data_IF_109181083306
#
_entry.id   IF_109181083306
#
_cell.length_a   1.000
_cell.length_b   1.000
_cell.length_c   1.000
_cell.angle_alpha   90.00
_cell.angle_beta   90.00
_cell.angle_gamma   90.00
#
_symmetry.space_group_name_H-M   'P 1'
#
loop_
_entity.id
_entity.type
_entity.pdbx_description
1 polymer ?
#
# COMPACT_ATOMS: atom_id res chain seq x y z
N UNK A 1 3.89 -12.64 -31.56
CA UNK A 1 3.43 -11.49 -30.82
C UNK A 1 3.29 -11.17 -29.39
N UNK A 2 4.44 -10.74 -28.54
CA UNK A 2 4.32 -10.90 -26.81
C UNK A 2 2.67 -10.48 -26.91
N UNK A 3 2.32 -11.07 -25.83
CA UNK A 3 0.87 -10.08 -25.16
C UNK A 3 1.31 -9.01 -24.27
N UNK A 4 0.62 -7.92 -24.40
CA UNK A 4 0.98 -6.72 -23.67
C UNK A 4 0.87 -6.93 -22.32
N UNK A 5 1.71 -6.11 -21.58
CA UNK A 5 2.56 -6.54 -19.83
C UNK A 5 1.21 -5.89 -19.19
N UNK A 6 0.01 -6.57 -18.83
CA UNK A 6 -0.92 -5.95 -18.00
C UNK A 6 -0.26 -5.48 -16.67
N UNK A 7 -0.89 -4.21 -16.73
CA UNK A 7 -0.67 -3.26 -15.11
C UNK A 7 -0.79 -3.95 -13.97
N UNK A 8 0.16 -4.13 -13.16
CA UNK A 8 0.13 -4.82 -11.86
C UNK A 8 -1.06 -4.36 -10.80
N UNK A 9 -1.57 -4.49 -10.27
CA UNK A 9 -2.90 -3.92 -8.89
C UNK A 9 -2.27 -4.44 -7.78
N UNK A 10 -2.16 -3.34 -7.08
CA UNK A 10 -2.41 -4.41 -5.08
C UNK A 10 -3.35 -3.93 -4.34
N UNK A 11 -3.86 -5.02 -4.03
CA UNK A 11 -5.20 -4.34 -2.85
C UNK A 11 -4.53 -4.57 -1.42
N UNK A 12 -4.84 -3.89 -0.26
CA UNK A 12 -4.40 -3.79 0.81
C UNK A 12 -5.51 -4.52 1.86
N UNK A 13 -5.37 -5.92 2.06
CA UNK A 13 -6.16 -6.25 2.89
C UNK A 13 -5.60 -6.73 4.51
N UNK A 14 -6.15 -5.72 5.68
CA UNK A 14 -6.42 -5.92 7.08
C UNK A 14 -7.07 -7.36 7.06
N UNK A 15 -6.37 -7.85 8.19
CA UNK A 15 -6.94 -8.96 8.72
C UNK A 15 -7.19 -8.96 10.10
N UNK A 16 -7.78 -8.28 10.63
CA UNK A 16 -7.93 -8.58 12.79
C UNK A 16 -7.85 -9.95 13.35
N UNK A 17 -6.68 -9.90 14.38
CA UNK A 17 -6.89 -11.17 15.05
C UNK A 17 -7.79 -11.54 16.29
N UNK A 18 -8.53 -12.45 15.50
CA UNK A 18 -9.92 -12.49 16.52
C UNK A 18 -11.27 -12.15 16.11
N UNK A 19 -11.34 -11.67 15.09
CA UNK A 19 -12.56 -11.53 14.04
C UNK A 19 -12.23 -12.72 12.65
N UNK A 20 -13.94 -12.54 12.75
CA UNK A 20 -14.30 -13.50 11.87
C UNK A 20 -13.47 -12.94 10.60
N UNK A 21 -13.37 -13.66 9.15
CA UNK A 21 -13.01 -12.98 7.63
C UNK A 21 -14.24 -12.38 7.36
N UNK A 22 -13.71 -11.62 6.52
CA UNK A 22 -14.88 -10.93 5.51
C UNK A 22 -15.14 -11.39 4.41
N UNK A 23 -16.68 -11.93 4.35
CA UNK A 23 -17.09 -12.81 3.77
C UNK A 23 -17.46 -12.21 1.95
N UNK A 24 -17.45 -10.81 1.83
CA UNK A 24 -16.92 -10.36 1.21
C UNK A 24 -16.19 -10.28 -0.06
N UNK A 25 -15.88 -11.00 -1.38
CA UNK A 25 -14.67 -10.63 -2.39
C UNK A 25 -14.50 -9.19 -2.77
N UNK A 26 -13.47 -8.58 -2.78
CA UNK A 26 -12.83 -6.97 -3.62
C UNK A 26 -14.00 -7.29 -5.07
N UNK A 27 -14.30 -6.24 -5.97
CA UNK A 27 -15.17 -6.66 -7.37
C UNK A 27 -13.51 -6.83 -8.03
N UNK A 28 -12.72 -6.56 -7.92
CA UNK A 28 -11.28 -6.60 -8.75
C UNK A 28 -10.89 -8.31 -8.57
N UNK A 29 -11.36 -8.64 -7.45
CA UNK A 29 -10.90 -10.35 -7.16
C UNK A 29 -11.94 -11.59 -7.05
N UNK A 30 -12.88 -10.96 -7.80
CA UNK A 30 -14.65 -11.79 -7.73
C UNK A 30 -14.26 -12.82 -8.82
N UNK A 31 -13.56 -12.59 -10.24
CA UNK A 31 -13.30 -13.45 -11.30
C UNK A 31 -12.37 -14.48 -10.91
N UNK A 32 -10.98 -14.28 -9.45
CA UNK A 32 -10.16 -15.01 -9.27
C UNK A 32 -10.73 -16.24 -8.08
N UNK A 33 -11.36 -15.50 -7.50
CA UNK A 33 -11.57 -16.66 -5.99
C UNK A 33 -13.52 -16.38 -5.97
N UNK A 34 -14.02 -17.73 -5.86
CA UNK A 34 -14.94 -17.84 -5.12
C UNK A 34 -15.10 -17.52 -3.94
N UNK A 35 -16.40 -16.94 -3.00
CA UNK A 35 -16.82 -16.93 -1.60
C UNK A 35 -15.92 -17.44 -1.01
N UNK A 36 -16.27 -18.61 -0.87
CA UNK A 36 -15.84 -20.09 -0.07
C UNK A 36 -14.11 -20.12 -0.17
N UNK A 37 -13.51 -19.86 -1.28
CA UNK A 37 -11.74 -19.86 -1.48
C UNK A 37 -11.52 -19.20 -0.73
N UNK A 38 -12.03 -17.39 -0.78
CA UNK A 38 -11.64 -16.64 -0.42
C UNK A 38 -11.84 -16.17 1.25
N UNK A 39 -12.97 -16.77 1.83
CA UNK A 39 -12.76 -17.46 3.27
C UNK A 39 -12.11 -18.18 3.87
N UNK A 40 -12.00 -19.09 3.05
CA UNK A 40 -11.36 -19.98 3.14
C UNK A 40 -9.33 -19.84 3.68
N UNK A 41 -9.19 -19.03 2.85
CA UNK A 41 -7.67 -18.60 2.79
C UNK A 41 -7.37 -17.87 4.01
N UNK A 42 -8.65 -16.40 3.94
CA UNK A 42 -8.74 -15.52 4.97
C UNK A 42 -8.13 -16.20 6.53
N UNK A 43 -9.03 -17.65 6.86
CA UNK A 43 -9.09 -18.26 7.78
C UNK A 43 -7.50 -18.93 7.93
N UNK A 44 -7.09 -19.82 6.81
CA UNK A 44 -5.64 -20.02 7.05
C UNK A 44 -4.55 -19.19 7.35
N UNK A 45 -4.91 -18.37 6.65
CA UNK A 45 -3.69 -16.66 7.12
C UNK A 45 -3.70 -16.47 8.76
N UNK A 46 -5.01 -16.19 8.73
CA UNK A 46 -4.97 -15.74 10.64
C UNK A 46 -4.62 -17.09 11.31
N UNK A 47 -5.35 -18.37 10.96
CA UNK A 47 -4.50 -19.53 11.97
C UNK A 47 -3.33 -19.65 11.76
N UNK A 48 -2.50 -19.04 10.82
CA UNK A 48 -1.18 -19.08 11.12
C UNK A 48 -0.53 -17.82 11.36
N UNK A 49 -0.76 -17.07 10.94
CA UNK A 49 -0.23 -15.83 11.61
C UNK A 49 -0.83 -15.11 12.93
N UNK A 50 -2.02 -15.61 13.77
CA UNK A 50 -2.11 -15.02 14.91
C UNK A 50 -1.48 -15.73 15.89
N UNK A 51 -0.43 -16.70 15.56
CA UNK A 51 0.54 -17.50 16.29
C UNK A 51 1.86 -16.17 16.59
N UNK A 52 2.00 -15.52 15.74
CA UNK A 52 3.46 -14.77 15.48
C UNK A 52 2.62 -13.00 15.61
N UNK A 53 1.56 -12.53 15.91
CA UNK A 53 1.26 -11.68 16.10
C UNK A 53 0.39 -11.55 18.30
N UNK A 54 1.18 -10.97 18.64
CA UNK A 54 1.33 -10.88 20.33
C UNK A 54 1.36 -9.31 21.04
N UNK A 55 0.25 -9.01 20.92
CA UNK A 55 0.72 -7.07 21.04
C UNK A 55 0.46 -7.01 22.29
N UNK A 56 -0.23 -7.76 23.00
CA UNK A 56 0.01 -7.81 24.15
C UNK A 56 1.66 -8.05 25.23
N UNK A 57 1.94 -8.71 24.54
CA UNK A 57 3.63 -9.45 24.81
C UNK A 57 4.47 -8.68 24.46
N UNK A 58 4.10 -7.88 23.05
CA UNK A 58 4.89 -6.89 22.50
C UNK A 58 5.70 -6.02 22.87
N UNK A 59 3.75 -5.27 23.59
CA UNK A 59 3.89 -3.69 24.21
C UNK A 59 5.03 -3.81 25.65
N UNK A 60 4.56 -4.87 26.35
CA UNK A 60 5.05 -5.09 27.62
C UNK A 60 6.32 -5.25 27.26
N UNK A 61 7.04 -6.02 26.09
CA UNK A 61 7.97 -6.36 26.28
C UNK A 61 9.08 -4.74 25.79
N UNK A 62 8.39 -4.18 25.15
CA UNK A 62 9.24 -2.64 24.44
C UNK A 62 8.81 -1.84 25.51
N UNK A 63 8.10 -1.70 27.06
CA UNK A 63 8.33 -1.19 27.84
C UNK A 63 9.94 -1.09 28.74
N UNK A 64 8.92 -2.99 28.54
CA UNK A 64 10.55 -3.50 30.08
C UNK A 64 11.72 -3.26 28.91
N UNK A 65 12.02 -3.42 28.07
CA UNK A 65 12.95 -3.18 26.99
C UNK A 65 13.83 -1.91 27.16
N UNK A 66 12.48 -0.95 27.03
CA UNK A 66 13.01 0.49 27.18
C UNK A 66 13.65 0.83 28.44
N UNK A 67 13.18 0.53 29.52
CA UNK A 67 13.13 0.84 30.87
C UNK A 67 14.74 -0.03 31.68
N UNK A 68 14.56 -0.99 30.90
CA UNK A 68 16.33 -1.51 30.79
C UNK A 68 17.45 -1.00 30.26
N UNK A 69 17.05 -0.41 28.87
CA UNK A 69 17.95 0.40 28.17
C UNK A 69 18.61 1.67 29.15
N UNK A 70 17.66 2.39 29.82
CA UNK A 70 18.50 3.19 30.83
C UNK A 70 18.78 2.46 32.62
N UNK A 71 18.16 1.92 32.99
CA UNK A 71 18.45 1.47 33.91
C UNK A 71 19.32 0.72 34.18
N UNK A 72 19.60 -0.20 32.97
CA UNK A 72 21.37 -1.18 32.96
C UNK A 72 22.44 -0.45 33.43
N UNK A 73 22.67 0.51 31.89
CA UNK A 73 23.87 1.12 31.79
C UNK A 73 24.28 2.14 32.56
N UNK A 74 23.07 2.93 33.92
CA UNK A 74 23.53 3.40 34.45
C UNK A 74 23.63 2.50 36.09
N UNK A 75 23.36 1.38 35.72
CA UNK A 75 23.50 0.75 37.31
C UNK A 75 24.73 0.12 36.74
N UNK A 76 25.34 -0.40 35.68
CA UNK A 76 26.33 -1.02 35.14
C UNK A 76 27.85 0.17 35.56
N UNK A 77 27.54 1.32 35.07
CA UNK A 77 28.13 2.29 35.03
C UNK A 77 28.98 2.89 36.47
N UNK A 78 27.84 3.14 37.54
CA UNK A 78 28.07 3.05 38.80
C UNK A 78 29.02 1.47 39.65
N UNK A 79 28.35 0.99 39.29
CA UNK A 79 29.11 -0.55 39.65
C UNK A 79 30.90 -0.45 39.24
N UNK A 80 30.74 -0.39 37.79
CA UNK A 80 32.63 -0.24 37.49
C UNK A 80 33.14 0.84 37.99
N UNK A 81 32.31 2.04 37.95
CA UNK A 81 32.89 2.72 38.91
C UNK A 81 33.68 2.77 39.89
N UNK A 82 32.74 2.22 40.93
CA UNK A 82 33.21 1.34 42.31
C UNK A 82 33.97 0.56 42.42
N UNK A 83 34.00 -0.10 41.34
CA UNK A 83 35.10 -1.43 41.29
C UNK A 83 36.22 -1.18 40.87
N UNK A 84 36.54 0.20 39.72
CA UNK A 84 37.75 0.31 39.29
C UNK A 84 38.72 0.81 40.14
N UNK A 85 39.68 0.65 40.39
CA UNK A 85 40.75 1.12 41.32
C UNK A 85 41.25 2.51 41.10
N UNK A 86 41.01 3.36 42.04
CA UNK A 86 41.73 5.13 42.06
C UNK A 86 42.80 4.68 41.43
N UNK A 87 43.19 5.12 40.42
CA UNK A 87 44.14 5.56 39.08
C UNK A 87 44.67 6.59 40.31
N UNK A 88 46.31 6.70 40.51
CA UNK A 88 46.82 7.48 41.46
C UNK A 88 47.17 8.42 40.44
N UNK A 89 46.15 9.87 40.72
CA UNK A 89 46.23 10.50 40.24
C UNK A 89 47.88 11.26 39.53
N UNK A 90 48.43 11.42 38.54
CA UNK A 90 50.17 11.50 38.81
C UNK A 90 49.80 13.25 38.29
N UNK A 91 49.92 13.89 39.47
CA UNK A 91 49.80 15.31 39.43
C UNK A 91 51.20 16.22 38.61
N UNK A 92 51.31 16.62 37.57
CA UNK A 92 52.10 16.97 36.68
C UNK A 92 51.66 18.07 36.76
N UNK A 93 52.68 18.68 37.61
CA UNK A 93 53.16 20.53 37.31
C UNK A 93 53.46 21.26 36.52
N UNK A 94 52.81 22.00 35.69
CA UNK A 94 52.92 22.72 34.71
C UNK A 94 54.09 23.83 35.08
N UNK A 95 55.05 24.04 33.95
CA UNK A 95 55.77 25.22 34.31
C UNK A 95 55.23 26.48 34.39
N UNK A 96 54.05 26.49 34.30
CA UNK A 96 53.48 28.10 34.87
C UNK A 96 52.98 28.12 36.29
N UNK A 97 53.00 26.67 37.08
CA UNK A 97 52.57 26.40 38.61
C UNK A 97 50.83 26.07 38.51
N UNK A 98 50.35 25.99 37.10
CA UNK A 98 48.87 25.26 37.29
C UNK A 98 49.23 23.63 37.63
N UNK A 99 48.01 23.40 37.94
CA UNK A 99 48.01 21.73 38.36
C UNK A 99 47.49 21.20 37.42
N UNK A 100 47.80 19.83 36.57
CA UNK A 100 46.88 19.44 35.97
C UNK A 100 46.74 17.94 36.05
N UNK A 101 45.44 17.50 36.59
CA UNK A 101 45.22 16.10 36.54
C UNK A 101 45.09 15.67 35.49
N UNK A 102 45.81 15.02 34.78
CA UNK A 102 46.07 14.24 33.44
C UNK A 102 44.95 12.74 33.49
N UNK A 103 45.56 12.18 34.44
CA UNK A 103 44.77 10.61 34.57
C UNK A 103 42.90 10.46 34.78
N UNK A 104 42.06 10.44 34.04
CA UNK A 104 41.16 10.60 33.91
C UNK A 104 39.85 9.08 33.45
N UNK A 105 41.11 8.00 33.14
CA UNK A 105 41.15 7.40 32.40
C UNK A 105 39.94 6.29 32.97
N UNK A 106 39.43 6.37 34.70
CA UNK A 106 38.74 5.65 35.45
C UNK A 106 37.17 5.82 34.94
N UNK A 107 36.78 7.01 34.35
CA UNK A 107 35.90 7.56 34.37
C UNK A 107 35.57 7.26 32.93
N UNK A 108 36.30 7.15 31.96
CA UNK A 108 36.32 6.62 30.86
C UNK A 108 36.21 4.87 30.56
N UNK A 109 37.02 4.49 31.02
CA UNK A 109 36.48 2.97 31.44
C UNK A 109 34.83 2.29 31.48
N UNK A 110 34.67 3.34 32.96
CA UNK A 110 33.29 2.96 33.35
C UNK A 110 32.19 3.52 32.26
N UNK A 111 32.18 4.56 31.33
CA UNK A 111 31.41 4.78 30.43
C UNK A 111 31.64 3.68 29.20
N UNK A 112 32.69 3.67 28.44
CA UNK A 112 32.98 2.59 27.67
C UNK A 112 32.06 0.96 28.31
N UNK A 113 32.02 0.72 29.42
CA UNK A 113 31.48 -0.80 29.85
C UNK A 113 29.81 -0.21 29.92
N UNK A 114 29.18 0.79 30.22
CA UNK A 114 27.81 1.00 30.20
C UNK A 114 27.62 1.53 28.76
N UNK A 115 28.34 1.87 27.88
CA UNK A 115 28.06 2.15 26.23
C UNK A 115 28.03 0.25 25.81
N UNK A 116 29.46 -0.09 26.50
CA UNK A 116 29.36 -1.93 26.47
C UNK A 116 27.95 -2.74 26.37
N UNK A 117 27.22 -2.30 27.51
CA UNK A 117 26.04 -3.01 28.02
C UNK A 117 25.20 -2.67 27.69
N UNK A 118 24.78 -1.31 26.99
CA UNK A 118 23.95 -0.60 26.12
C UNK A 118 23.34 -1.50 25.00
N UNK A 119 24.69 -1.96 24.04
CA UNK A 119 24.74 -2.41 23.21
C UNK A 119 24.33 -3.78 23.21
N UNK A 120 24.70 -4.55 24.03
CA UNK A 120 24.59 -6.06 24.29
C UNK A 120 23.54 -6.27 24.76
N UNK A 121 22.80 -4.90 26.02
CA UNK A 121 21.11 -5.44 25.54
C UNK A 121 20.06 -5.36 24.33
N UNK A 122 20.64 -4.11 23.81
CA UNK A 122 20.23 -4.06 22.58
C UNK A 122 20.60 -5.37 21.76
N UNK A 123 21.21 -5.99 21.54
CA UNK A 123 21.58 -6.56 20.71
C UNK A 123 20.47 -8.13 21.24
N UNK A 124 20.85 -8.66 22.56
CA UNK A 124 20.09 -9.65 23.01
C UNK A 124 18.95 -9.51 23.20
N UNK A 125 18.11 -8.67 23.37
CA UNK A 125 16.75 -8.05 23.46
C UNK A 125 16.13 -7.75 22.36
N UNK A 126 16.42 -6.90 21.19
CA UNK A 126 15.54 -6.65 20.32
C UNK A 126 16.28 -7.85 19.13
N UNK A 127 17.59 -8.17 18.36
CA UNK A 127 17.89 -8.74 17.71
C UNK A 127 16.52 -10.53 17.75
N UNK A 128 16.57 -11.08 18.60
CA UNK A 128 15.76 -11.93 18.93
C UNK A 128 14.37 -11.94 18.44
N UNK A 129 13.74 -11.04 19.13
CA UNK A 129 12.73 -10.39 19.18
C UNK A 129 12.32 -10.31 17.65
N UNK A 130 13.05 -9.39 16.79
CA UNK A 130 12.74 -8.88 15.17
C UNK A 130 13.18 -10.21 14.72
N UNK A 131 13.76 -11.22 14.59
CA UNK A 131 14.21 -12.74 13.84
C UNK A 131 12.97 -13.55 14.60
N UNK A 132 12.29 -13.03 15.90
CA UNK A 132 10.78 -14.02 15.91
C UNK A 132 9.89 -13.71 14.76
N UNK A 133 9.96 -12.09 14.87
CA UNK A 133 8.48 -11.48 13.81
C UNK A 133 9.08 -11.98 11.94
N UNK A 134 10.43 -11.96 11.89
CA UNK A 134 10.91 -12.30 10.63
C UNK A 134 10.67 -13.39 10.23
N UNK A 135 11.04 -14.54 10.78
CA UNK A 135 10.39 -16.02 11.20
C UNK A 135 8.93 -16.23 10.83
N UNK A 136 8.20 -15.51 11.45
CA UNK A 136 6.37 -15.35 11.47
C UNK A 136 6.19 -15.06 9.53
N UNK A 137 6.59 -14.01 9.30
CA UNK A 137 6.77 -13.12 8.07
C UNK A 137 6.86 -14.20 7.17
N UNK A 138 8.24 -14.95 7.07
CA UNK A 138 8.69 -16.03 6.04
C UNK A 138 7.80 -17.32 6.24
N UNK A 139 7.14 -17.82 7.07
CA UNK A 139 6.33 -18.82 6.94
C UNK A 139 4.80 -18.88 6.77
N UNK A 140 4.43 -17.22 6.78
CA UNK A 140 3.28 -16.98 6.28
C UNK A 140 3.26 -16.96 4.77
N UNK A 141 4.16 -15.96 4.24
CA UNK A 141 4.68 -15.99 2.98
C UNK A 141 5.21 -17.32 2.24
N UNK A 142 5.81 -18.38 2.75
CA UNK A 142 5.86 -20.22 2.46
C UNK A 142 4.34 -20.51 1.82
N UNK A 143 2.95 -20.33 2.85
CA UNK A 143 2.10 -20.33 3.39
C UNK A 143 1.08 -19.55 1.29
N UNK A 144 1.16 -18.52 1.65
CA UNK A 144 0.83 -17.47 0.26
C UNK A 144 1.53 -18.19 -0.85
N UNK A 145 2.79 -18.59 -1.04
CA UNK A 145 3.10 -18.79 -1.77
C UNK A 145 2.50 -20.19 -2.64
N UNK A 146 2.71 -20.98 -1.74
CA UNK A 146 1.79 -22.53 -2.01
C UNK A 146 0.41 -22.26 -2.69
N UNK A 147 -0.57 -21.06 -2.01
CA UNK A 147 -2.02 -20.35 -2.91
C UNK A 147 -1.36 -20.21 -4.39
N UNK A 148 -0.75 -19.41 -4.41
CA UNK A 148 -0.12 -18.61 -5.51
C UNK A 148 -0.16 -19.42 -6.41
N UNK A 149 0.54 -21.01 -6.20
CA UNK A 149 1.04 -22.13 -6.56
C UNK A 149 -0.43 -22.96 -7.95
N UNK A 150 -1.24 -22.96 -6.27
CA UNK A 150 -2.05 -23.63 -6.34
C UNK A 150 -3.47 -22.92 -7.60
N UNK A 151 -3.22 -21.52 -7.12
CA UNK A 151 -4.05 -20.63 -8.28
C UNK A 151 -3.56 -20.82 -9.66
N UNK A 152 -2.41 -20.34 -9.75
CA UNK A 152 -1.69 -21.12 -10.99
C UNK A 152 -1.71 -22.08 -11.76
N UNK A 153 -1.75 -23.38 -11.54
CA UNK A 153 -2.39 -24.64 -11.75
C UNK A 153 -4.17 -25.09 -12.15
N UNK A 154 -4.86 -24.00 -11.09
CA UNK A 154 -6.23 -24.64 -11.42
C UNK A 154 -6.75 -23.38 -12.56
N UNK A 155 -5.48 -21.84 -12.70
CA UNK A 155 -6.32 -21.09 -13.52
C UNK A 155 -5.53 -21.94 -15.64
N UNK A 156 -4.63 -23.11 -15.53
CA UNK A 156 -4.75 -23.54 -16.39
C UNK A 156 -3.61 -22.94 -17.48
N UNK A 157 -3.91 -23.08 -19.04
CA UNK A 157 -2.67 -23.37 -20.32
C UNK A 157 -3.29 -21.34 -20.33
N UNK A 158 -3.99 -20.86 -19.84
CA UNK A 158 -4.83 -19.57 -20.22
C UNK A 158 -3.71 -18.84 -19.94
N UNK A 159 -2.17 -18.92 -20.04
CA UNK A 159 -1.09 -18.14 -19.88
C UNK A 159 -1.44 -16.44 -18.90
N UNK A 160 -2.17 -16.67 -17.79
CA UNK A 160 -2.54 -15.98 -17.42
C UNK A 160 -1.99 -15.17 -16.06
N UNK A 161 -1.24 -13.84 -15.84
CA UNK A 161 -0.87 -13.34 -14.26
C UNK A 161 -2.27 -13.80 -13.53
N UNK A 162 -1.41 -14.79 -12.24
CA UNK A 162 -2.83 -14.82 -11.36
C UNK A 162 -2.05 -14.43 -10.13
N UNK A 163 -3.30 -13.11 -9.51
CA UNK A 163 -2.96 -12.77 -8.00
C UNK A 163 -2.13 -13.29 -7.18
N UNK A 164 -1.42 -12.93 -6.90
CA UNK A 164 -0.03 -13.36 -5.73
C UNK A 164 -0.37 -12.52 -4.54
N UNK A 165 -0.14 -13.19 -3.14
CA UNK A 165 -0.61 -12.94 -2.17
C UNK A 165 0.98 -12.40 -1.75
N UNK A 166 1.04 -11.50 -0.58
CA UNK A 166 2.09 -11.51 0.50
C UNK A 166 1.42 -10.84 1.35
N UNK A 167 2.56 -10.99 2.65
CA UNK A 167 2.56 -10.53 4.01
C UNK A 167 3.41 -9.42 4.15
N UNK A 168 3.14 -8.10 4.47
CA UNK A 168 3.51 -6.52 5.36
C UNK A 168 3.96 -7.50 6.82
N UNK A 169 5.45 -7.03 7.32
CA UNK A 169 5.89 -7.65 8.50
C UNK A 169 5.19 -6.59 9.10
N UNK A 170 4.30 -7.14 10.36
CA UNK A 170 3.31 -6.67 11.31
C UNK A 170 4.36 -5.82 12.54
N UNK A 171 4.22 -4.25 12.69
CA UNK A 171 4.36 -3.45 13.46
C UNK A 171 3.90 -3.72 14.85
N UNK A 172 5.00 -3.29 16.09
CA UNK A 172 5.29 -3.54 17.58
C UNK A 172 4.02 -2.99 17.81
N UNK A 173 2.69 -4.06 18.47
CA UNK A 173 1.95 -3.81 19.22
C UNK A 173 0.43 -3.92 17.94
N UNK A 174 1.03 -4.30 16.90
CA UNK A 174 -0.40 -4.91 15.61
C UNK A 174 -1.34 -5.67 16.37
N UNK A 175 -2.68 -5.36 15.84
CA UNK A 175 -3.64 -6.30 15.95
C UNK A 175 -4.00 -6.71 14.82
N UNK A 176 -3.82 -6.86 13.88
CA UNK A 176 -4.00 -7.12 12.40
C UNK A 176 -2.82 -7.58 11.74
N UNK A 177 -2.91 -8.37 10.32
CA UNK A 177 -2.16 -8.69 9.61
C UNK A 177 -2.60 -8.09 8.45
N UNK A 178 -1.38 -7.77 7.56
CA UNK A 178 -1.38 -6.87 6.66
C UNK A 178 -1.27 -7.76 5.29
N UNK A 179 -1.98 -7.62 4.54
CA UNK A 179 -1.50 -8.88 3.40
C UNK A 179 -1.73 -7.88 2.42
N UNK A 180 -1.31 -7.62 0.84
CA UNK A 180 -0.80 -7.33 -0.12
C UNK A 180 -1.01 -8.59 -0.99
N UNK A 181 -2.41 -8.18 -1.61
CA UNK A 181 -2.99 -8.92 -2.89
C UNK A 181 -2.57 -8.18 -4.14
N UNK A 182 -1.50 -8.60 -5.02
CA UNK A 182 -0.81 -8.61 -6.34
C UNK A 182 -1.75 -9.18 -7.55
N UNK A 183 -2.51 -8.60 -8.27
CA UNK A 183 -2.85 -9.08 -9.96
C UNK A 183 -3.00 -8.23 -10.48
N UNK A 184 -2.83 -9.12 -11.95
CA UNK A 184 -3.25 -7.90 -13.25
C UNK A 184 -3.90 -7.31 -13.48
N UNK A 185 -4.10 -6.45 -14.20
CA UNK A 185 -5.37 -5.38 -14.51
C UNK A 185 -5.92 -5.87 -15.79
N UNK A 186 -7.16 -6.52 -15.69
CA UNK A 186 -7.52 -6.68 -17.13
C UNK A 186 -7.85 -5.25 -17.55
N UNK A 187 -6.83 -5.47 -19.33
CA UNK A 187 -7.11 -3.97 -20.20
C UNK A 187 -8.98 -4.09 -20.10
N UNK A 188 -9.45 -2.87 -19.25
CA UNK A 188 -10.43 -2.05 -19.96
C UNK A 188 -10.39 -1.90 -21.18
N UNK A 189 -10.72 -2.11 -22.30
CA UNK A 189 -11.39 -1.55 -23.50
C UNK A 189 -11.91 -0.28 -23.65
N UNK A 190 -11.00 1.11 -23.51
CA UNK A 190 -11.24 2.60 -23.52
C UNK A 190 -11.53 2.62 -25.22
N UNK A 191 -13.06 3.15 -25.27
CA UNK A 191 -13.38 3.84 -26.63
C UNK A 191 -12.15 4.22 -27.28
N UNK A 192 -11.10 4.96 -26.63
CA UNK A 192 -10.46 5.75 -26.51
C UNK A 192 -8.39 4.96 -27.31
N UNK A 193 -8.81 3.50 -27.30
CA UNK A 193 -7.84 2.53 -27.36
C UNK A 193 -7.51 2.57 -28.97
N UNK A 194 -6.03 2.72 -29.10
CA UNK A 194 -6.09 2.47 -30.88
C UNK A 194 -6.40 1.15 -31.19
N UNK A 195 -7.17 1.22 -32.54
CA UNK A 195 -8.13 0.26 -32.64
C UNK A 195 -9.38 -0.49 -32.11
N UNK A 196 -10.06 0.72 -31.43
CA UNK A 196 -11.38 0.20 -30.46
C UNK A 196 -12.29 0.23 -31.26
N UNK A 197 -13.42 -0.18 -31.03
CA UNK A 197 -14.61 0.44 -31.95
C UNK A 197 -15.19 1.23 -31.09
N UNK A 198 -15.56 2.48 -31.94
CA UNK A 198 -16.15 3.49 -31.69
C UNK A 198 -17.29 2.94 -31.64
N UNK A 199 -18.39 3.91 -30.45
CA UNK A 199 -19.85 3.48 -30.33
C UNK A 199 -20.06 3.68 -31.47
N UNK A 200 -21.16 3.11 -31.55
CA UNK A 200 -22.31 3.31 -32.88
C UNK A 200 -22.76 4.33 -33.72
N UNK A 201 -22.80 5.62 -32.48
CA UNK A 201 -23.26 6.77 -33.04
C UNK A 201 -22.45 7.43 -33.48
N UNK A 202 -21.08 7.33 -33.32
CA UNK A 202 -20.21 8.15 -33.87
C UNK A 202 -19.21 7.12 -35.14
N UNK A 203 -19.60 6.15 -35.53
CA UNK A 203 -19.14 5.30 -36.21
C UNK A 203 -20.69 5.42 -37.45
N UNK A 204 -21.49 5.30 -37.36
CA UNK A 204 -22.79 5.23 -38.64
C UNK A 204 -23.59 6.33 -38.58
N UNK A 205 -23.87 6.83 -39.60
CA UNK A 205 -24.37 8.04 -39.98
C UNK A 205 -25.78 8.45 -39.30
N UNK A 206 -26.12 9.64 -38.91
CA UNK A 206 -27.50 9.83 -37.89
C UNK A 206 -28.44 9.01 -39.41
N UNK A 207 -29.56 7.99 -38.62
CA UNK A 207 -30.75 7.17 -38.87
C UNK A 207 -31.41 8.30 -39.65
N UNK A 208 -31.97 9.57 -39.41
CA UNK A 208 -32.52 10.65 -39.68
C UNK A 208 -32.59 10.96 -41.05
N UNK A 209 -33.84 10.50 -42.22
CA UNK A 209 -33.71 11.00 -43.06
C UNK A 209 -33.33 12.33 -43.31
N UNK A 210 -33.79 13.08 -42.52
CA UNK A 210 -33.58 14.62 -42.97
C UNK A 210 -32.17 15.25 -42.56
N UNK A 211 -31.34 14.27 -41.43
CA UNK A 211 -29.99 14.55 -41.60
C UNK A 211 -28.88 14.07 -42.59
N UNK A 212 -29.40 12.96 -43.21
CA UNK A 212 -29.23 12.14 -44.71
C UNK A 212 -28.18 13.24 -45.36
N UNK A 213 -28.99 14.41 -46.27
CA UNK A 213 -28.58 15.66 -46.95
C UNK A 213 -27.38 16.68 -46.39
N UNK A 214 -27.47 16.77 -45.11
CA UNK A 214 -26.43 17.43 -43.99
C UNK A 214 -24.79 16.39 -44.26
N UNK A 215 -24.90 15.43 -44.21
CA UNK A 215 -23.51 14.57 -44.13
C UNK A 215 -23.13 13.75 -45.62
N UNK A 216 -24.00 13.74 -46.24
CA UNK A 216 -23.97 13.03 -47.63
C UNK A 216 -22.22 13.40 -48.50
N UNK A 217 -22.35 14.62 -48.47
CA UNK A 217 -21.02 14.92 -49.30
C UNK A 217 -19.30 14.68 -48.82
N UNK A 218 -19.30 14.37 -47.00
CA UNK A 218 -17.73 13.64 -46.16
C UNK A 218 -18.42 12.22 -46.16
N UNK A 219 -19.26 11.14 -46.70
CA UNK A 219 -19.30 10.05 -46.70
C UNK A 219 -19.37 9.06 -47.81
N UNK A 220 -18.57 9.94 -48.90
CA UNK A 220 -18.64 9.56 -50.21
C UNK A 220 -17.36 8.62 -50.47
N UNK A 221 -17.39 7.33 -51.23
CA UNK A 221 -16.27 6.12 -51.41
C UNK A 221 -15.19 6.77 -52.04
N UNK A 222 -14.13 7.38 -51.38
CA UNK A 222 -13.26 7.68 -51.21
C UNK A 222 -12.85 8.45 -50.11
N UNK A 223 -13.40 8.83 -49.25
CA UNK A 223 -12.51 9.38 -47.82
C UNK A 223 -11.74 8.25 -46.82
N UNK A 224 -10.45 8.77 -46.59
CA UNK A 224 -9.90 8.27 -45.77
C UNK A 224 -10.69 8.11 -44.49
N UNK A 225 -10.74 7.29 -43.37
CA UNK A 225 -11.16 7.25 -41.80
C UNK A 225 -9.92 8.20 -41.42
N UNK A 226 -10.60 9.17 -40.72
CA UNK A 226 -9.58 9.92 -39.62
C UNK A 226 -8.93 11.53 -40.03
N UNK A 227 -9.42 11.56 -40.96
CA UNK A 227 -9.07 13.38 -41.20
C UNK A 227 -10.10 14.20 -40.29
N UNK A 228 -9.76 15.28 -39.64
CA UNK A 228 -10.59 16.48 -38.88
C UNK A 228 -11.55 17.18 -40.30
N UNK A 229 -12.97 17.31 -39.94
CA UNK A 229 -13.89 17.13 -40.72
C UNK A 229 -14.20 19.00 -40.24
N UNK A 230 -14.02 20.28 -40.44
CA UNK A 230 -14.21 21.27 -40.56
C UNK A 230 -15.95 21.61 -41.19
N UNK A 231 -16.94 21.88 -40.42
CA UNK A 231 -18.11 22.20 -40.82
C UNK A 231 -18.06 23.29 -41.61
N UNK A 232 -18.81 23.08 -42.74
CA UNK A 232 -18.97 24.06 -44.01
C UNK A 232 -19.92 25.50 -43.26
N UNK A 233 -18.63 26.43 -43.62
CA UNK A 233 -19.18 27.85 -43.36
C UNK A 233 -20.29 28.40 -44.05
N UNK A 234 -20.78 27.52 -45.10
CA UNK A 234 -21.75 28.54 -46.02
C UNK A 234 -23.12 27.81 -45.99
N UNK A 235 -23.83 29.09 -45.23
CA UNK A 235 -25.22 29.25 -45.24
C UNK A 235 -25.82 28.89 -46.08
N UNK A 236 -26.50 27.32 -46.05
CA UNK A 236 -27.67 27.18 -46.55
C UNK A 236 -28.97 27.04 -45.39
N UNK A 237 -30.41 28.04 -45.58
CA UNK A 237 -31.25 28.64 -44.69
C UNK A 237 -31.83 27.27 -44.74
N UNK A 238 -32.74 27.12 -43.41
CA UNK A 238 -33.32 26.38 -43.44
C UNK A 238 -33.77 25.52 -42.19
N UNK A 239 -33.88 25.69 -41.29
CA UNK A 239 -34.85 25.45 -39.61
C UNK A 239 -33.02 25.41 -38.63
N UNK A 240 -33.49 26.31 -37.72
CA UNK A 240 -32.92 26.26 -36.92
C UNK A 240 -32.73 25.23 -35.15
N UNK A 241 -31.92 24.38 -35.38
CA UNK A 241 -31.77 22.89 -34.11
C UNK A 241 -32.33 23.54 -33.30
N UNK A 242 -32.08 24.74 -32.99
CA UNK A 242 -32.37 25.19 -31.42
C UNK A 242 -33.83 26.00 -31.56
N UNK A 243 -34.57 25.80 -30.81
CA UNK A 243 -35.71 27.23 -30.81
C UNK A 243 -35.35 27.39 -29.68
N UNK A 244 -34.84 28.93 -29.40
CA UNK A 244 -34.42 30.05 -28.41
C UNK A 244 -36.18 29.75 -27.39
N UNK A 245 -37.35 29.55 -27.93
CA UNK A 245 -38.11 30.14 -27.26
C UNK A 245 -38.93 28.78 -27.16
N UNK A 246 -38.47 27.76 -26.89
CA UNK A 246 -39.28 26.21 -26.30
C UNK A 246 -38.24 25.81 -24.95
N UNK A 247 -38.34 27.34 -23.74
CA UNK A 247 -38.12 27.15 -22.24
C UNK A 247 -39.60 26.62 -21.86
N UNK A 248 -39.91 24.84 -22.19
CA UNK A 248 -40.13 24.27 -21.33
C UNK A 248 -39.85 22.74 -21.40
N UNK A 249 -38.36 22.70 -20.83
CA UNK A 249 -37.72 21.99 -20.22
C UNK A 249 -38.82 21.69 -18.81
N UNK A 250 -39.49 20.07 -18.23
CA UNK A 250 -39.90 19.87 -17.19
C UNK A 250 -38.73 19.77 -16.38
N UNK A 251 -38.47 20.62 -15.16
CA UNK A 251 -37.42 20.66 -14.38
C UNK A 251 -37.16 19.71 -13.98
N UNK A 252 -35.94 18.91 -15.03
CA UNK A 252 -35.57 18.07 -14.34
C UNK A 252 -34.37 18.30 -12.94
N UNK A 253 -35.39 18.35 -11.89
CA UNK A 253 -34.80 18.40 -10.62
C UNK A 253 -33.89 16.75 -10.63
N UNK A 254 -32.80 16.82 -10.82
CA UNK A 254 -32.11 16.29 -10.15
C UNK A 254 -31.96 15.65 -8.93
N UNK A 255 -30.87 14.47 -8.33
CA UNK A 255 -31.49 14.48 -6.95
C UNK A 255 -30.14 15.22 -6.21
N UNK A 256 -30.88 16.16 -5.22
CA UNK A 256 -30.33 16.86 -4.20
C UNK A 256 -29.34 16.36 -3.73
N UNK A 257 -27.87 17.06 -3.56
CA UNK A 257 -26.71 16.66 -3.36
C UNK A 257 -26.59 15.89 -1.83
N UNK A 258 -27.44 15.67 -1.27
CA UNK A 258 -27.86 15.14 0.41
C UNK A 258 -27.55 13.68 0.03
N UNK A 259 -27.70 13.02 -0.95
CA UNK A 259 -28.12 11.58 -0.88
C UNK A 259 -27.15 10.46 -1.26
N UNK A 260 -26.07 10.96 -1.47
CA UNK A 260 -24.86 9.85 -1.99
C UNK A 260 -23.59 10.52 -1.47
N UNK A 261 -23.53 10.75 -0.16
CA UNK A 261 -21.94 10.96 0.59
C UNK A 261 -22.34 10.43 2.17
N UNK A 262 -21.61 8.74 2.43
CA UNK A 262 -21.81 8.39 3.76
C UNK A 262 -20.45 9.21 3.98
N UNK A 263 -20.73 9.99 4.70
CA UNK A 263 -19.52 10.41 5.92
C UNK A 263 -17.87 9.76 5.89
N UNK A 264 -16.75 10.91 5.09
CA UNK A 264 -15.27 10.46 5.88
C UNK A 264 -14.28 10.95 5.01
N UNK A 265 -14.50 12.34 5.08
CA UNK A 265 -13.53 13.61 5.10
C UNK A 265 -12.87 13.42 6.28
N UNK A 266 -11.93 12.48 6.77
CA UNK A 266 -11.14 13.20 7.52
C UNK A 266 -9.47 13.32 7.64
N UNK A 267 -9.21 13.79 7.90
CA UNK A 267 -8.09 14.74 7.96
C UNK A 267 -6.67 14.93 7.23
N UNK A 268 -6.13 14.89 5.88
CA UNK A 268 -5.08 14.73 5.30
C UNK A 268 -4.27 15.80 6.08
N UNK A 269 -4.10 15.69 7.50
CA UNK A 269 -2.44 16.87 7.55
C UNK A 269 -2.06 16.08 8.84
N UNK A 270 -0.66 16.51 8.69
CA UNK A 270 0.73 15.88 8.59
C UNK A 270 1.03 14.46 8.52
N UNK A 271 1.86 14.56 7.31
CA UNK A 271 3.12 14.15 7.00
C UNK A 271 4.19 15.01 6.56
N UNK A 272 4.83 15.13 7.71
CA UNK A 272 6.32 15.92 7.43
C UNK A 272 7.36 14.74 6.83
N UNK A 273 7.94 15.47 5.94
CA UNK A 273 8.81 14.99 5.01
C UNK A 273 10.80 15.16 5.89
#
# INVERSE_FOLDING_TARGET
MAAPYAPIQNIALRLPVGQSPGDTVPYDLQRYYSRDVWVARQRAVLTKGSRYLKPRFEIVFAIFMLLASFAVPIAVYNIVLHALPKSEVDIERLADGRIVAINDERFWQARAASIGAFLGLLFIGWVPFFLWKAYGKRQVNAMLRKFSVEDAAVAGQTGGQTPQWSMKMPGIGSRALHLIISYPRPYAPTPYAPGAQLPPYLVNPPQDPAANGFYAPYMAPGHVQGQPHHAPTENAGGVPLYNDRDEKVPEYSGPAYDTYLPHEKEGFEDVKV
#
